data_IF_943558931531
#
_entry.id   IF_943558931531
#
_cell.length_a   1.000
_cell.length_b   1.000
_cell.length_c   1.000
_cell.angle_alpha   90.00
_cell.angle_beta   90.00
_cell.angle_gamma   90.00
#
_symmetry.space_group_name_H-M   'P 1'
#
loop_
_entity.id
_entity.type
_entity.pdbx_description
1 polymer ?
#
# COMPACT_ATOMS: atom_id res chain seq x y z
N UNK A 1 -49.65 -15.01 -21.40
CA UNK A 1 -49.48 -16.19 -20.34
C UNK A 1 -47.80 -16.67 -20.78
N UNK A 2 -46.70 -16.00 -20.86
CA UNK A 2 -45.20 -16.37 -21.23
C UNK A 2 -44.53 -16.10 -20.25
N UNK A 3 -43.87 -17.11 -19.89
CA UNK A 3 -43.53 -17.09 -18.59
C UNK A 3 -41.68 -16.97 -18.90
N UNK A 4 -41.43 -15.58 -18.47
CA UNK A 4 -39.40 -15.44 -18.88
C UNK A 4 -38.57 -15.85 -18.35
N UNK A 5 -38.29 -17.41 -18.11
CA UNK A 5 -37.29 -18.04 -17.41
C UNK A 5 -35.90 -17.06 -17.84
N UNK A 6 -35.72 -16.39 -17.31
CA UNK A 6 -33.69 -15.92 -16.72
C UNK A 6 -33.55 -17.07 -15.73
N UNK A 7 -32.85 -17.86 -16.49
CA UNK A 7 -31.90 -18.89 -15.59
C UNK A 7 -30.63 -17.86 -15.14
N UNK A 8 -30.21 -17.64 -13.89
CA UNK A 8 -29.66 -16.87 -13.23
C UNK A 8 -28.12 -18.02 -13.76
N UNK A 9 -27.32 -17.74 -14.86
CA UNK A 9 -26.07 -18.45 -14.77
C UNK A 9 -25.23 -18.55 -13.59
N UNK A 10 -25.20 -19.55 -12.81
CA UNK A 10 -24.14 -19.90 -11.82
C UNK A 10 -22.73 -20.20 -12.69
N UNK A 11 -22.07 -19.24 -12.47
CA UNK A 11 -20.91 -18.97 -12.77
C UNK A 11 -19.89 -20.29 -13.04
N UNK A 12 -19.62 -20.77 -14.19
CA UNK A 12 -18.91 -22.10 -14.08
C UNK A 12 -17.28 -21.51 -13.26
N UNK A 13 -17.00 -22.34 -12.44
CA UNK A 13 -15.46 -22.06 -11.70
C UNK A 13 -14.53 -22.50 -12.96
N UNK A 14 -13.91 -21.56 -13.27
CA UNK A 14 -12.86 -21.78 -14.38
C UNK A 14 -12.14 -23.22 -13.65
N UNK A 15 -12.03 -24.03 -14.44
CA UNK A 15 -11.33 -25.56 -13.96
C UNK A 15 -9.59 -24.82 -14.46
N UNK A 16 -8.68 -25.57 -13.02
CA UNK A 16 -7.79 -25.40 -13.09
C UNK A 16 -6.80 -25.87 -14.67
N UNK A 17 -6.48 -25.02 -15.35
CA UNK A 17 -5.55 -24.91 -16.49
C UNK A 17 -3.98 -25.67 -16.48
N UNK A 18 -4.40 -26.92 -16.47
CA UNK A 18 -2.63 -27.34 -16.41
C UNK A 18 -1.62 -26.79 -17.05
N UNK A 19 -1.52 -26.22 -17.91
CA UNK A 19 -0.56 -25.22 -18.44
C UNK A 19 -1.38 -24.50 -19.85
N UNK A 20 -1.09 -23.02 -19.75
CA UNK A 20 -1.00 -22.13 -20.77
C UNK A 20 0.34 -21.06 -21.37
N UNK A 21 0.03 -21.13 -23.20
CA UNK A 21 1.23 -19.82 -23.36
C UNK A 21 0.48 -18.76 -22.47
N UNK A 22 1.71 -18.32 -21.75
CA UNK A 22 1.47 -16.90 -21.44
C UNK A 22 2.05 -15.81 -22.36
N UNK A 23 0.66 -15.20 -22.50
CA UNK A 23 1.11 -14.04 -23.60
C UNK A 23 0.17 -12.48 -22.98
N UNK A 24 0.49 -11.65 -23.06
CA UNK A 24 0.04 -10.28 -22.55
C UNK A 24 -1.49 -10.16 -22.90
N UNK A 25 -1.91 -9.71 -21.88
CA UNK A 25 -3.36 -9.49 -21.45
C UNK A 25 -4.01 -8.25 -22.60
N UNK A 26 -5.27 -8.12 -22.84
CA UNK A 26 -5.79 -6.99 -23.52
C UNK A 26 -5.62 -5.91 -22.70
N UNK A 27 -4.97 -4.61 -22.53
CA UNK A 27 -5.38 -3.42 -21.81
C UNK A 27 -6.35 -2.95 -21.65
N UNK A 28 -7.78 -3.29 -22.60
CA UNK A 28 -8.71 -2.89 -22.63
C UNK A 28 -9.98 -3.84 -22.52
N UNK A 29 -10.05 -5.06 -21.70
CA UNK A 29 -10.39 -5.64 -21.29
C UNK A 29 -11.77 -4.97 -20.07
N UNK A 30 -12.74 -5.45 -20.65
CA UNK A 30 -14.15 -4.54 -20.22
C UNK A 30 -14.20 -4.52 -18.49
N UNK A 31 -13.64 -5.86 -17.64
CA UNK A 31 -14.05 -6.03 -16.27
C UNK A 31 -12.95 -6.65 -15.72
N UNK A 32 -11.75 -6.41 -15.34
CA UNK A 32 -10.62 -7.24 -14.67
C UNK A 32 -10.69 -6.73 -13.30
N UNK A 33 -11.35 -8.04 -12.78
CA UNK A 33 -11.37 -7.87 -11.33
C UNK A 33 -9.81 -8.62 -10.81
N UNK A 34 -9.45 -8.13 -9.17
CA UNK A 34 -8.69 -8.93 -8.55
C UNK A 34 -8.98 -10.24 -8.57
N UNK A 35 -8.00 -11.34 -8.74
CA UNK A 35 -7.91 -12.79 -8.64
C UNK A 35 -7.83 -12.87 -6.97
N UNK A 36 -8.67 -14.01 -6.36
CA UNK A 36 -8.34 -14.91 -4.93
C UNK A 36 -6.93 -15.15 -4.73
N UNK A 37 -6.35 -15.54 -5.70
CA UNK A 37 -4.57 -15.67 -5.66
C UNK A 37 -3.95 -14.47 -5.16
N UNK A 38 -4.46 -13.15 -5.99
CA UNK A 38 -3.76 -11.75 -5.89
C UNK A 38 -3.94 -10.98 -3.98
N UNK A 39 -5.13 -11.83 -4.16
CA UNK A 39 -5.68 -11.24 -2.53
C UNK A 39 -4.91 -11.68 -1.17
N UNK A 40 -4.52 -13.20 -1.90
CA UNK A 40 -4.03 -13.84 -0.53
C UNK A 40 -2.50 -13.73 -0.57
N UNK A 41 -1.85 -13.22 -1.63
CA UNK A 41 -0.44 -12.66 -1.90
C UNK A 41 -0.75 -10.97 -1.16
N UNK A 42 -1.51 -10.38 -1.24
CA UNK A 42 -1.84 -9.24 -0.20
C UNK A 42 -1.57 -9.62 0.89
N UNK A 43 -2.24 -10.62 1.31
CA UNK A 43 -2.25 -10.79 2.91
C UNK A 43 -1.15 -11.26 3.57
N UNK A 44 -0.07 -12.05 2.86
CA UNK A 44 1.24 -12.23 3.25
C UNK A 44 1.85 -10.89 3.18
N UNK A 45 1.63 -10.11 2.58
CA UNK A 45 2.45 -8.84 2.47
C UNK A 45 2.06 -7.67 3.81
N UNK A 46 0.72 -8.13 4.14
CA UNK A 46 0.62 -6.90 5.50
C UNK A 46 1.22 -7.89 6.53
N UNK A 47 1.14 -9.00 6.66
CA UNK A 47 1.84 -9.97 7.78
C UNK A 47 2.81 -9.35 7.92
N UNK A 48 4.06 -9.22 6.57
CA UNK A 48 5.33 -8.76 7.27
C UNK A 48 5.47 -7.14 7.27
N UNK A 49 4.23 -6.07 7.11
CA UNK A 49 4.48 -5.04 7.38
C UNK A 49 4.12 -4.62 8.36
N UNK A 50 2.80 -5.51 9.27
CA UNK A 50 2.69 -5.42 10.60
C UNK A 50 3.77 -6.05 11.77
N UNK A 51 5.04 -7.16 10.59
CA UNK A 51 5.95 -7.18 11.61
C UNK A 51 6.61 -6.41 11.96
N UNK A 52 7.04 -5.41 11.02
CA UNK A 52 7.66 -3.83 10.25
C UNK A 52 7.78 -3.27 11.29
N UNK A 53 6.00 -3.01 11.65
CA UNK A 53 5.21 -2.00 12.20
C UNK A 53 5.63 -2.05 13.92
N UNK A 54 5.64 -3.18 13.81
CA UNK A 54 5.77 -3.58 15.22
C UNK A 54 7.36 -3.51 15.93
N UNK A 55 8.52 -3.53 14.90
CA UNK A 55 9.44 -3.27 15.56
C UNK A 55 9.81 -1.72 15.51
N UNK A 56 9.13 -1.33 14.42
CA UNK A 56 8.98 0.47 14.82
C UNK A 56 8.46 0.71 16.37
N UNK A 57 7.38 0.55 16.44
CA UNK A 57 7.16 0.65 18.19
C UNK A 57 7.81 0.38 18.95
N UNK A 58 8.82 -0.85 18.93
CA UNK A 58 9.60 -1.46 19.95
C UNK A 58 10.22 -0.37 20.27
N UNK A 59 11.40 0.08 18.89
CA UNK A 59 12.58 0.62 18.90
C UNK A 59 12.39 1.88 19.33
N UNK A 60 10.71 2.85 19.23
CA UNK A 60 10.38 4.07 20.07
C UNK A 60 10.11 3.96 21.01
N UNK A 61 9.36 2.71 21.63
CA UNK A 61 9.19 2.76 23.33
C UNK A 61 10.72 2.51 23.49
N UNK A 62 11.46 1.82 23.45
CA UNK A 62 13.02 2.28 23.92
C UNK A 62 13.90 2.91 24.20
N UNK A 63 13.26 4.30 22.96
CA UNK A 63 14.25 5.59 23.06
C UNK A 63 14.84 5.50 21.93
N UNK A 64 14.99 4.74 21.00
CA UNK A 64 15.55 4.84 19.24
C UNK A 64 14.48 5.02 18.49
N UNK A 65 13.59 6.14 18.45
CA UNK A 65 13.17 6.54 16.85
C UNK A 65 14.06 6.69 15.49
N UNK A 66 15.12 7.10 15.85
CA UNK A 66 15.55 7.08 14.73
C UNK A 66 15.97 5.76 13.88
N UNK A 67 16.75 5.00 14.74
CA UNK A 67 17.10 3.86 14.63
C UNK A 67 15.73 3.17 13.90
N UNK A 68 14.12 3.02 14.53
CA UNK A 68 13.33 2.20 14.49
C UNK A 68 12.55 2.84 13.33
N UNK A 69 12.45 4.07 12.91
CA UNK A 69 12.09 4.75 11.56
C UNK A 69 13.26 4.68 10.35
N UNK A 70 14.02 4.38 10.22
CA UNK A 70 15.20 4.01 9.44
C UNK A 70 14.95 2.57 9.15
N UNK A 71 15.13 1.89 9.98
CA UNK A 71 14.78 0.51 10.13
C UNK A 71 13.26 -0.21 8.95
N UNK A 72 12.35 0.65 9.61
CA UNK A 72 11.22 0.95 8.97
C UNK A 72 11.11 1.23 7.82
N UNK A 73 11.37 1.99 6.82
CA UNK A 73 11.73 2.82 5.79
C UNK A 73 12.48 1.83 4.94
N UNK A 74 13.39 1.16 5.24
CA UNK A 74 14.32 0.36 4.40
C UNK A 74 13.29 -1.33 4.15
N UNK A 75 13.00 -1.56 5.55
CA UNK A 75 12.29 -2.75 5.42
C UNK A 75 11.10 -2.63 4.41
N UNK A 76 9.94 -1.75 4.82
CA UNK A 76 8.77 -1.50 3.87
C UNK A 76 9.23 -1.27 2.72
N UNK A 77 10.43 -0.66 2.28
CA UNK A 77 10.21 -0.44 0.77
C UNK A 77 10.45 -1.50 0.19
N UNK A 78 11.47 -2.39 0.72
CA UNK A 78 11.45 -3.76 -0.20
C UNK A 78 10.41 -4.49 -0.16
N UNK A 79 9.69 -4.67 0.85
CA UNK A 79 8.05 -5.52 0.83
C UNK A 79 6.92 -4.63 -0.34
N UNK A 80 7.23 -3.24 0.24
CA UNK A 80 6.51 -2.66 -1.18
C UNK A 80 7.15 -2.94 -2.43
N UNK A 81 8.32 -2.41 -2.45
CA UNK A 81 8.98 -2.89 -4.11
C UNK A 81 9.00 -4.56 -4.75
N UNK A 82 8.82 -5.06 -4.01
CA UNK A 82 8.21 -6.57 -4.13
C UNK A 82 6.88 -6.74 -4.59
N UNK A 83 6.47 -6.26 -3.93
CA UNK A 83 4.23 -6.21 -4.29
C UNK A 83 4.22 -5.60 -5.68
N UNK A 84 4.48 -4.82 -5.50
CA UNK A 84 4.47 -3.55 -6.59
C UNK A 84 4.95 -4.22 -8.01
N UNK A 85 6.42 -4.86 -7.90
CA UNK A 85 6.65 -5.40 -9.05
C UNK A 85 5.67 -6.95 -9.68
N UNK A 86 5.61 -7.97 -8.45
CA UNK A 86 4.34 -8.69 -8.55
C UNK A 86 2.83 -8.15 -9.21
N UNK A 87 2.48 -6.86 -8.78
CA UNK A 87 0.86 -6.66 -8.71
C UNK A 87 1.33 -6.12 -10.42
N UNK A 88 1.99 -5.40 -11.34
CA UNK A 88 2.61 -4.50 -12.08
C UNK A 88 2.28 -6.30 -13.34
N UNK A 89 3.23 -7.18 -12.65
CA UNK A 89 3.04 -8.40 -13.60
C UNK A 89 1.96 -9.05 -13.95
N UNK A 90 1.11 -9.36 -12.91
CA UNK A 90 0.07 -9.94 -13.11
C UNK A 90 -0.90 -9.21 -13.51
N UNK A 91 -0.83 -7.74 -13.56
CA UNK A 91 -1.83 -7.03 -14.47
C UNK A 91 -1.46 -6.95 -16.07
N UNK A 92 -0.20 -7.86 -16.54
CA UNK A 92 -0.23 -7.67 -17.79
C UNK A 92 -0.11 -9.30 -18.11
N UNK A 93 0.37 -10.09 -17.24
CA UNK A 93 0.70 -11.18 -17.87
C UNK A 93 -0.12 -12.66 -16.56
N UNK A 94 -1.31 -12.76 -15.91
CA UNK A 94 -1.76 -13.26 -15.35
C UNK A 94 -2.52 -14.24 -16.00
N UNK A 95 -1.96 -15.58 -16.56
CA UNK A 95 -2.73 -16.64 -16.97
C UNK A 95 -3.90 -17.71 -16.04
N UNK A 96 -3.58 -17.76 -14.96
CA UNK A 96 -4.12 -18.48 -14.00
C UNK A 96 -3.62 -19.93 -14.39
N UNK A 97 -2.64 -20.38 -14.37
CA UNK A 97 -2.77 -21.68 -14.58
C UNK A 97 -1.68 -22.36 -13.41
N UNK A 98 -1.63 -23.95 -13.41
CA UNK A 98 -1.00 -24.49 -12.36
C UNK A 98 0.79 -24.08 -12.29
N UNK A 99 1.78 -23.30 -13.40
CA UNK A 99 2.66 -23.26 -12.82
C UNK A 99 2.73 -21.50 -12.65
N UNK A 100 1.71 -20.67 -13.28
CA UNK A 100 1.50 -19.58 -12.24
C UNK A 100 1.36 -19.45 -10.84
N UNK A 101 0.25 -20.34 -10.20
CA UNK A 101 -0.05 -20.03 -9.00
C UNK A 101 1.35 -20.89 -8.03
N UNK A 102 1.94 -21.79 -8.86
CA UNK A 102 3.02 -22.40 -8.13
C UNK A 102 3.93 -21.04 -7.87
N UNK A 103 4.52 -20.70 -8.81
CA UNK A 103 5.22 -19.60 -8.59
C UNK A 103 4.77 -18.35 -8.04
N UNK A 104 3.20 -18.01 -7.88
CA UNK A 104 2.90 -17.32 -6.64
C UNK A 104 2.90 -17.20 -5.31
N UNK A 105 2.93 -18.77 -4.92
CA UNK A 105 2.97 -19.52 -3.91
C UNK A 105 4.16 -19.16 -3.36
N UNK A 106 5.63 -19.35 -4.75
CA UNK A 106 6.78 -19.33 -3.92
C UNK A 106 7.23 -18.09 -3.66
N UNK A 107 6.54 -16.91 -4.14
CA UNK A 107 6.98 -16.02 -4.25
C UNK A 107 5.96 -15.47 -2.62
N UNK A 108 4.58 -15.84 -2.35
CA UNK A 108 4.11 -15.53 -0.85
C UNK A 108 5.40 -16.24 -0.08
N UNK A 109 5.82 -17.19 -0.05
CA UNK A 109 6.78 -18.16 1.11
C UNK A 109 7.90 -17.27 1.25
N UNK A 110 8.14 -16.59 -0.13
CA UNK A 110 10.04 -15.52 -0.38
C UNK A 110 9.07 -14.54 1.42
N UNK A 111 7.86 -13.65 0.97
CA UNK A 111 7.62 -12.79 1.59
C UNK A 111 7.67 -13.36 3.19
N UNK A 112 6.93 -14.74 3.62
CA UNK A 112 7.34 -15.20 5.00
C UNK A 112 8.52 -15.26 5.47
N UNK A 113 9.26 -15.76 4.47
CA UNK A 113 11.08 -16.36 4.94
C UNK A 113 11.34 -14.37 5.33
N UNK A 114 11.09 -13.58 4.51
CA UNK A 114 11.84 -12.13 4.79
C UNK A 114 11.02 -11.72 6.16
N UNK A 115 9.90 -11.66 6.29
CA UNK A 115 9.17 -11.90 7.63
C UNK A 115 9.47 -12.06 8.90
N UNK A 116 10.08 -13.27 8.38
CA UNK A 116 10.82 -13.58 9.49
C UNK A 116 12.38 -13.39 10.24
N UNK A 117 12.75 -12.94 8.90
CA UNK A 117 14.05 -12.01 9.20
C UNK A 117 13.94 -10.35 9.55
N UNK A 118 12.55 -9.70 9.92
CA UNK A 118 13.00 -8.30 10.35
C UNK A 118 12.95 -8.29 11.39
N UNK A 119 12.66 -9.03 12.58
CA UNK A 119 13.78 -8.69 13.82
C UNK A 119 15.30 -8.67 13.88
N UNK A 120 15.76 -9.30 13.46
CA UNK A 120 17.39 -9.39 12.96
C UNK A 120 17.65 -8.54 12.13
N UNK A 121 16.87 -7.93 11.06
CA UNK A 121 17.02 -6.92 10.59
C UNK A 121 17.30 -5.57 11.12
N UNK A 122 16.17 -5.37 12.25
CA UNK A 122 16.38 -4.78 12.71
C UNK A 122 17.14 -4.63 14.12
N UNK A 123 17.40 -5.43 15.14
CA UNK A 123 18.10 -5.38 16.11
C UNK A 123 19.53 -5.62 16.55
N UNK A 124 19.73 -6.35 14.87
CA UNK A 124 21.24 -6.42 14.95
C UNK A 124 22.05 -6.32 13.57
N UNK A 125 21.33 -5.32 12.40
CA UNK A 125 21.63 -4.95 11.26
C UNK A 125 21.95 -6.46 10.41
N UNK A 126 21.29 -7.62 11.01
CA UNK A 126 21.78 -8.58 10.11
C UNK A 126 20.42 -9.34 9.39
N UNK A 127 20.99 -8.39 7.81
CA UNK A 127 20.17 -8.48 6.89
C UNK A 127 19.52 -10.07 6.24
N UNK A 128 20.64 -10.92 6.32
CA UNK A 128 20.97 -12.08 5.78
C UNK A 128 19.35 -12.91 5.51
N UNK A 129 19.16 -12.99 6.35
CA UNK A 129 17.72 -14.04 5.99
C UNK A 129 16.05 -13.12 5.41
N UNK A 130 16.06 -11.71 5.36
CA UNK A 130 15.22 -10.93 4.55
C UNK A 130 16.02 -10.39 3.42
N UNK A 131 17.21 -10.56 2.96
CA UNK A 131 17.50 -10.68 1.85
C UNK A 131 17.19 -12.33 1.11
N UNK A 132 17.23 -13.18 1.56
CA UNK A 132 17.14 -14.50 1.58
C UNK A 132 15.70 -15.16 0.97
N UNK A 133 14.81 -14.29 2.17
CA UNK A 133 13.30 -14.41 1.67
C UNK A 133 13.15 -13.25 0.33
N UNK A 134 13.88 -12.39 0.07
CA UNK A 134 13.56 -11.46 -0.94
C UNK A 134 14.15 -12.19 -2.54
N UNK A 135 15.41 -12.46 -2.22
CA UNK A 135 15.67 -13.49 -3.19
C UNK A 135 15.06 -14.86 -3.75
N UNK A 136 14.19 -15.68 -3.26
CA UNK A 136 13.23 -16.47 -3.45
C UNK A 136 12.15 -15.96 -4.36
N UNK A 137 11.70 -14.78 -3.58
CA UNK A 137 10.58 -14.50 -4.64
C UNK A 137 11.16 -13.35 -5.80
N UNK A 138 12.16 -13.03 -6.08
CA UNK A 138 13.02 -12.73 -7.18
C UNK A 138 13.10 -13.82 -8.21
N UNK A 139 13.77 -14.66 -7.82
CA UNK A 139 14.07 -15.88 -8.59
C UNK A 139 12.54 -16.34 -9.42
N UNK A 140 11.51 -16.55 -8.17
CA UNK A 140 10.04 -17.14 -8.78
C UNK A 140 9.83 -15.98 -10.04
N UNK A 141 9.98 -14.78 -9.40
CA UNK A 141 9.08 -13.64 -10.21
C UNK A 141 10.37 -13.14 -11.91
N UNK A 142 11.02 -13.92 -11.72
CA UNK A 142 12.50 -14.11 -12.97
C UNK A 142 11.80 -15.02 -13.40
N UNK A 143 11.78 -16.11 -13.17
CA UNK A 143 11.13 -17.74 -13.73
C UNK A 143 9.90 -16.75 -14.58
N UNK A 144 8.82 -16.14 -13.96
CA UNK A 144 7.35 -15.67 -14.80
C UNK A 144 8.00 -15.11 -16.04
N UNK A 145 8.91 -13.64 -15.41
CA UNK A 145 9.43 -13.02 -16.92
C UNK A 145 9.80 -13.83 -17.95
N UNK A 146 10.35 -14.75 -17.50
CA UNK A 146 11.04 -15.57 -18.71
C UNK A 146 10.48 -16.68 -19.26
N UNK A 147 9.21 -16.80 -18.65
CA UNK A 147 8.21 -17.86 -19.09
C UNK A 147 7.48 -17.05 -19.95
N UNK A 148 6.90 -15.42 -19.54
CA UNK A 148 6.45 -14.41 -20.42
C UNK A 148 7.08 -14.17 -21.94
N UNK A 149 8.45 -14.01 -21.73
CA UNK A 149 9.11 -13.96 -22.77
C UNK A 149 9.32 -15.13 -23.79
N UNK A 150 8.90 -16.36 -23.62
CA UNK A 150 8.89 -17.66 -23.97
C UNK A 150 7.22 -17.47 -24.72
N UNK A 151 6.30 -16.90 -24.66
CA UNK A 151 4.85 -17.08 -24.44
C UNK A 151 5.02 -15.91 -26.05
N UNK A 152 5.69 -14.70 -25.73
CA UNK A 152 6.15 -13.82 -26.58
C UNK A 152 6.80 -13.75 -27.55
N UNK A 153 6.50 -12.90 -28.67
CA UNK A 153 7.19 -12.31 -29.98
C UNK A 153 7.75 -10.78 -29.92
N UNK A 154 8.71 -10.82 -30.64
CA UNK A 154 9.08 -9.35 -30.87
C UNK A 154 9.52 -7.99 -29.80
N UNK A 155 8.73 -6.74 -30.00
CA UNK A 155 8.91 -6.14 -29.05
C UNK A 155 8.74 -6.83 -27.23
N UNK A 156 7.26 -6.91 -27.21
CA UNK A 156 7.20 -7.77 -25.81
C UNK A 156 8.03 -8.30 -25.27
N UNK A 157 8.79 -9.36 -26.03
CA UNK A 157 9.16 -10.57 -25.53
C UNK A 157 10.99 -9.65 -25.45
N UNK A 158 11.30 -8.87 -25.89
CA UNK A 158 12.24 -7.87 -25.34
C UNK A 158 11.83 -7.22 -24.45
N UNK A 159 10.88 -6.73 -24.13
CA UNK A 159 10.75 -6.30 -22.54
C UNK A 159 10.76 -6.87 -21.77
N UNK A 160 9.92 -8.18 -21.56
CA UNK A 160 10.32 -9.37 -20.75
C UNK A 160 11.43 -9.84 -20.45
N UNK A 161 12.62 -10.17 -21.13
CA UNK A 161 13.93 -10.19 -21.32
C UNK A 161 14.59 -9.60 -20.36
N UNK A 162 14.76 -7.97 -20.71
CA UNK A 162 15.10 -6.93 -19.86
C UNK A 162 14.74 -7.05 -19.06
N UNK A 163 12.88 -7.52 -18.15
CA UNK A 163 12.71 -7.05 -17.02
C UNK A 163 13.54 -8.36 -16.51
N UNK A 164 13.48 -9.29 -17.04
CA UNK A 164 13.99 -10.74 -16.10
C UNK A 164 15.64 -10.51 -16.25
N UNK A 165 16.59 -10.25 -17.11
CA UNK A 165 17.64 -9.23 -17.08
C UNK A 165 18.16 -8.34 -15.56
N UNK A 166 17.18 -7.44 -16.02
CA UNK A 166 17.50 -6.55 -14.75
C UNK A 166 17.59 -7.13 -13.30
N UNK A 167 16.02 -7.64 -12.97
CA UNK A 167 16.21 -8.65 -11.76
C UNK A 167 17.41 -9.46 -11.39
N UNK A 168 17.98 -10.10 -12.72
CA UNK A 168 19.21 -10.98 -11.96
C UNK A 168 20.14 -9.77 -11.93
N UNK A 169 20.58 -9.36 -12.25
CA UNK A 169 21.87 -8.54 -12.73
C UNK A 169 21.56 -7.44 -10.85
N UNK A 170 20.36 -6.82 -10.59
CA UNK A 170 20.46 -6.04 -8.97
C UNK A 170 20.42 -7.30 -7.91
N UNK A 171 19.79 -8.66 -8.00
CA UNK A 171 19.72 -9.88 -7.64
C UNK A 171 21.16 -10.10 -7.00
N UNK A 172 22.28 -10.35 -8.10
CA UNK A 172 23.46 -10.00 -8.15
C UNK A 172 24.23 -9.33 -6.92
N UNK A 173 23.87 -8.23 -7.33
CA UNK A 173 24.30 -7.38 -6.12
C UNK A 173 23.72 -7.20 -4.84
N UNK A 174 22.36 -7.15 -4.66
CA UNK A 174 22.07 -7.61 -3.01
C UNK A 174 22.74 -8.73 -2.25
N UNK A 175 22.99 -10.43 -3.33
CA UNK A 175 24.00 -11.32 -2.46
C UNK A 175 25.01 -10.74 -2.32
N UNK A 176 25.50 -9.93 -3.11
CA UNK A 176 27.30 -9.12 -3.13
C UNK A 176 27.63 -8.08 -2.08
N UNK A 177 26.28 -7.54 -1.22
CA UNK A 177 26.11 -6.89 -0.39
C UNK A 177 26.07 -7.61 1.07
N UNK A 178 25.46 -8.65 0.90
CA UNK A 178 25.60 -9.70 2.18
C UNK A 178 27.23 -10.34 2.82
N UNK A 179 27.83 -9.84 1.83
CA UNK A 179 29.25 -10.56 1.73
C UNK A 179 30.13 -9.70 1.92
N UNK A 180 29.96 -8.37 1.68
CA UNK A 180 30.29 -7.31 2.09
C UNK A 180 30.41 -7.14 3.53
N UNK A 181 31.62 -6.11 4.24
CA UNK A 181 31.77 -5.52 5.69
C UNK A 181 30.49 -4.98 5.65
N UNK A 182 30.37 -4.42 7.10
CA UNK A 182 28.91 -4.05 7.23
C UNK A 182 29.60 -2.20 6.96
N UNK A 183 30.35 -1.78 7.03
CA UNK A 183 30.57 -0.21 6.49
C UNK A 183 30.38 0.16 5.53
N UNK A 184 30.54 -0.70 4.77
CA UNK A 184 30.28 -0.68 2.90
C UNK A 184 28.75 -1.04 2.84
N UNK A 185 27.54 -1.27 3.65
CA UNK A 185 26.24 -1.19 3.48
C UNK A 185 25.44 0.03 2.70
N UNK A 186 25.99 0.68 3.63
CA UNK A 186 24.97 1.94 3.21
C UNK A 186 25.72 2.81 1.57
N UNK A 187 26.84 2.42 1.12
CA UNK A 187 27.17 2.87 0.08
C UNK A 187 26.86 1.47 -1.28
N UNK A 188 26.41 0.61 -0.62
CA UNK A 188 25.98 -0.10 -1.75
C UNK A 188 24.34 -0.34 -1.53
N UNK A 189 23.65 -0.14 -0.48
CA UNK A 189 22.36 -0.28 -0.90
C UNK A 189 21.28 0.65 -1.46
N UNK A 190 22.26 2.17 -1.63
CA UNK A 190 21.35 3.63 -2.73
C UNK A 190 21.74 2.85 -3.77
N UNK A 191 22.53 3.00 -4.29
CA UNK A 191 22.91 2.15 -6.23
C UNK A 191 21.96 1.30 -6.24
N UNK A 192 22.05 -0.08 -5.72
CA UNK A 192 21.19 -1.15 -6.04
C UNK A 192 19.40 -0.38 -5.97
N UNK A 193 19.31 0.15 -4.11
CA UNK A 193 17.34 0.99 -4.73
C UNK A 193 17.48 1.59 -5.78
N UNK A 194 18.83 2.40 -6.73
CA UNK A 194 17.96 3.13 -7.90
C UNK A 194 18.07 2.15 -8.46
N UNK A 195 18.79 1.13 -8.89
CA UNK A 195 18.89 0.01 -9.83
C UNK A 195 17.65 -0.59 -9.69
N UNK A 196 17.25 -0.95 -8.61
CA UNK A 196 15.57 -1.62 -8.84
C UNK A 196 14.78 -0.60 -9.03
N UNK A 197 14.49 0.50 -9.06
CA UNK A 197 13.30 1.68 -9.07
C UNK A 197 13.86 2.12 -10.81
N UNK A 198 15.06 1.34 -11.35
CA UNK A 198 15.50 1.64 -12.75
C UNK A 198 15.24 0.50 -13.76
N UNK A 199 14.93 -0.47 -13.11
CA UNK A 199 14.35 -1.76 -13.86
C UNK A 199 13.30 -1.83 -14.61
N UNK A 200 12.22 -1.19 -14.17
CA UNK A 200 10.85 -0.74 -15.12
C UNK A 200 11.08 0.05 -15.99
N UNK A 201 11.46 1.07 -15.70
CA UNK A 201 11.72 2.33 -16.53
C UNK A 201 12.94 2.25 -18.16
N UNK A 202 13.86 0.86 -17.89
CA UNK A 202 14.87 0.44 -18.30
C UNK A 202 13.74 -0.68 -19.49
N UNK A 203 13.50 -1.46 -19.05
CA UNK A 203 12.94 -2.30 -19.02
C UNK A 203 11.69 -2.23 -20.69
N UNK A 204 11.27 -1.29 -20.32
CA UNK A 204 9.75 -0.35 -20.98
C UNK A 204 9.81 0.54 -22.31
N UNK A 205 11.36 1.18 -21.81
CA UNK A 205 12.09 2.22 -23.01
C UNK A 205 11.51 2.42 -24.02
N UNK A 206 11.31 0.73 -24.59
CA UNK A 206 11.17 0.97 -26.39
C UNK A 206 10.05 0.38 -26.19
N UNK A 207 9.21 -0.47 -25.47
CA UNK A 207 7.26 -1.23 -25.43
C UNK A 207 7.16 -1.84 -24.18
N UNK A 208 6.21 -0.82 -23.88
CA UNK A 208 5.43 -0.35 -22.59
C UNK A 208 4.75 -1.75 -22.29
N UNK A 209 4.63 -2.58 -20.97
CA UNK A 209 4.12 -3.94 -20.53
C UNK A 209 2.15 -3.60 -21.18
N UNK A 210 1.22 -4.40 -21.21
CA UNK A 210 0.21 -3.96 -21.35
C UNK A 210 -0.59 -4.41 -20.06
N UNK A 211 -0.22 -2.74 -19.19
CA UNK A 211 -0.85 -3.46 -17.62
C UNK A 211 -2.30 -2.55 -18.13
N UNK A 212 -3.54 -3.26 -17.24
CA UNK A 212 -4.87 -2.54 -17.29
C UNK A 212 -4.55 -1.73 -16.15
N UNK A 213 -5.31 0.16 -16.31
CA UNK A 213 -5.51 0.89 -15.29
C UNK A 213 -6.68 0.53 -14.48
N UNK A 214 -7.95 0.14 -14.56
CA UNK A 214 -9.09 -0.36 -13.75
C UNK A 214 -7.78 -1.17 -12.27
N UNK A 215 -7.55 -2.40 -13.22
CA UNK A 215 -7.33 -3.26 -12.20
C UNK A 215 -5.90 -3.09 -11.43
N UNK A 216 -4.70 -2.24 -11.66
CA UNK A 216 -3.80 -1.38 -11.21
C UNK A 216 -4.04 -0.53 -10.11
N UNK A 217 -5.16 0.24 -10.01
CA UNK A 217 -6.27 0.91 -9.08
C UNK A 217 -7.27 0.30 -8.25
N UNK A 218 -7.62 -1.10 -8.59
CA UNK A 218 -8.35 -1.92 -7.42
C UNK A 218 -7.32 -2.67 -6.72
N UNK A 219 -6.02 -3.25 -6.95
CA UNK A 219 -4.97 -3.58 -6.50
C UNK A 219 -4.11 -3.03 -5.49
N UNK A 220 -4.03 -1.46 -5.54
CA UNK A 220 -3.93 -0.81 -4.50
C UNK A 220 -4.38 0.01 -3.53
N UNK A 221 -5.83 0.19 -4.19
CA UNK A 221 -6.94 0.19 -3.22
C UNK A 221 -7.40 -0.97 -2.11
N UNK A 222 -7.68 -2.34 -2.88
CA UNK A 222 -7.38 -3.73 -1.96
C UNK A 222 -6.09 -3.78 -0.61
N UNK A 223 -5.09 -3.21 -1.34
CA UNK A 223 -3.80 -3.33 -0.24
C UNK A 223 -4.37 -2.19 0.79
N UNK A 224 -4.29 -1.30 -0.03
CA UNK A 224 -4.71 -0.03 1.06
C UNK A 224 -5.96 -0.31 2.00
N UNK A 225 -6.98 -0.78 1.94
CA UNK A 225 -7.95 -1.36 2.63
C UNK A 225 -7.47 -2.62 3.70
N UNK A 226 -6.47 -3.84 3.28
CA UNK A 226 -5.86 -4.41 4.20
C UNK A 226 -4.90 -4.20 5.29
N UNK A 227 -3.97 -3.12 4.64
CA UNK A 227 -3.05 -2.01 5.53
C UNK A 227 -4.07 -1.36 6.14
N UNK A 228 -5.19 -1.14 6.07
CA UNK A 228 -6.17 -0.48 7.04
C UNK A 228 -6.69 -1.02 8.10
N UNK A 229 -6.81 -2.85 8.02
CA UNK A 229 -7.16 -3.57 8.80
C UNK A 229 -5.91 -3.66 9.98
N UNK A 230 -4.78 -3.56 9.74
CA UNK A 230 -4.23 -3.60 10.71
C UNK A 230 -4.32 -2.61 12.02
N UNK A 231 -4.42 -1.18 11.55
CA UNK A 231 -4.82 -0.08 12.18
C UNK A 231 -5.88 -0.17 12.71
N UNK A 232 -6.83 -1.12 12.20
CA UNK A 232 -8.32 -1.51 13.07
C UNK A 232 -7.87 -2.46 14.25
N UNK A 233 -6.96 -3.25 14.26
CA UNK A 233 -6.34 -4.17 15.31
C UNK A 233 -5.72 -3.45 15.74
N UNK A 234 -4.65 -2.81 15.67
CA UNK A 234 -4.02 -1.75 17.01
C UNK A 234 -5.31 -1.07 17.58
N UNK A 235 -6.19 -0.16 17.22
CA UNK A 235 -7.18 0.54 17.46
C UNK A 235 -7.95 -0.70 18.92
N UNK A 236 -8.28 -1.88 18.10
CA UNK A 236 -8.99 -2.83 19.02
C UNK A 236 -7.91 -3.86 20.30
N UNK A 237 -6.95 -3.50 19.95
CA UNK A 237 -5.85 -3.83 21.21
C UNK A 237 -5.78 -2.54 22.53
N UNK A 238 -6.21 -1.72 21.93
CA UNK A 238 -6.09 -0.54 22.44
C UNK A 238 -7.30 -0.49 23.72
N UNK A 239 -8.67 -0.75 23.08
CA UNK A 239 -9.71 -1.30 23.68
C UNK A 239 -9.59 -2.10 24.57
N UNK A 240 -9.08 -3.27 24.00
CA UNK A 240 -9.02 -4.34 25.28
C UNK A 240 -8.56 -3.98 26.20
N UNK A 241 -7.24 -3.33 26.43
CA UNK A 241 -5.76 -2.55 27.52
C UNK A 241 -7.18 -1.75 28.02
N UNK A 242 -7.72 -1.36 27.72
CA UNK A 242 -8.72 -0.26 28.65
C UNK A 242 -9.54 -0.99 29.30
N UNK A 243 -9.96 -2.10 28.69
CA UNK A 243 -11.28 -2.96 29.53
C UNK A 243 -10.20 -3.85 30.72
N UNK A 244 -8.93 -4.40 30.57
CA UNK A 244 -8.37 -4.99 31.21
C UNK A 244 -8.54 -4.11 32.55
N UNK A 245 -7.43 -2.45 32.60
CA UNK A 245 -7.52 -1.99 33.26
C UNK A 245 -8.34 -0.53 33.69
N UNK A 246 -9.20 -0.57 34.44
CA UNK A 246 -9.93 0.29 34.79
C UNK A 246 -9.34 1.61 35.26
N UNK A 247 -8.10 1.70 35.69
CA UNK A 247 -7.55 3.24 35.86
C UNK A 247 -7.22 3.77 34.54
N UNK A 248 -6.82 2.99 33.19
CA UNK A 248 -6.29 3.55 31.75
C UNK A 248 -7.69 3.84 30.96
N UNK A 249 -9.09 3.02 31.37
CA UNK A 249 -9.47 3.52 30.34
C UNK A 249 -10.38 5.37 30.01
N UNK A 250 -9.69 6.10 30.80
CA UNK A 250 -10.19 7.52 31.17
C UNK A 250 -9.35 7.78 29.40
N UNK A 251 -8.00 6.98 29.34
CA UNK A 251 -7.49 7.38 28.66
C UNK A 251 -7.13 6.85 27.47
N UNK A 252 -7.16 5.49 27.23
CA UNK A 252 -6.92 4.39 25.99
C UNK A 252 -8.62 5.06 25.07
N UNK A 253 -9.41 5.15 25.54
CA UNK A 253 -10.54 4.86 25.16
C UNK A 253 -10.78 5.93 24.06
N UNK A 254 -10.27 7.21 24.18
CA UNK A 254 -10.18 8.75 23.71
C UNK A 254 -9.48 7.95 22.57
N UNK A 255 -7.86 7.38 22.96
CA UNK A 255 -7.22 6.92 21.66
C UNK A 255 -7.70 6.19 20.33
N UNK A 256 -8.52 5.16 21.30
CA UNK A 256 -9.13 4.03 20.42
C UNK A 256 -9.96 4.82 19.41
N UNK A 257 -11.09 5.34 20.02
CA UNK A 257 -11.89 6.17 19.35
C UNK A 257 -11.35 7.14 18.03
N UNK A 258 -10.49 7.84 18.58
CA UNK A 258 -10.06 8.89 17.63
C UNK A 258 -9.49 8.40 16.55
N UNK A 259 -8.37 7.09 16.92
CA UNK A 259 -7.82 6.33 15.74
C UNK A 259 -8.85 5.39 15.10
N UNK A 260 -10.20 5.22 15.47
CA UNK A 260 -10.90 4.42 14.74
C UNK A 260 -11.45 5.79 13.60
N UNK A 261 -11.72 6.93 13.89
CA UNK A 261 -12.39 7.87 13.46
C UNK A 261 -11.15 8.15 12.52
N UNK A 262 -9.91 8.29 12.33
CA UNK A 262 -8.87 8.40 11.33
C UNK A 262 -8.85 7.14 10.25
N UNK A 263 -9.02 6.19 10.81
CA UNK A 263 -9.05 5.15 9.93
C UNK A 263 -10.22 4.76 8.49
N UNK A 264 -11.30 5.59 9.52
CA UNK A 264 -12.80 5.51 8.46
C UNK A 264 -12.19 7.25 7.74
N UNK A 265 -11.59 8.06 8.18
CA UNK A 265 -11.43 9.26 7.67
C UNK A 265 -10.26 9.26 6.34
N UNK A 266 -9.18 8.11 6.54
CA UNK A 266 -8.10 7.79 5.42
C UNK A 266 -8.74 6.83 4.08
N UNK A 267 -9.67 5.60 5.11
CA UNK A 267 -10.10 5.19 3.87
C UNK A 267 -11.13 5.97 2.58
N UNK A 268 -11.84 7.01 3.51
CA UNK A 268 -12.73 7.92 2.73
C UNK A 268 -12.29 9.06 1.91
N UNK A 269 -11.11 9.26 2.09
CA UNK A 269 -10.22 10.46 1.28
C UNK A 269 -9.73 9.62 0.76
N UNK A 270 -8.98 8.66 0.27
CA UNK A 270 -8.17 7.48 -0.67
C UNK A 270 -9.23 6.88 -1.66
N UNK A 271 -10.13 6.71 -1.20
CA UNK A 271 -11.49 6.18 -2.34
C UNK A 271 -12.64 7.62 -2.78
N UNK A 272 -12.13 8.75 -2.49
CA UNK A 272 -13.15 10.03 -3.10
C UNK A 272 -13.00 10.25 -4.62
N UNK A 273 -12.01 9.17 -5.10
CA UNK A 273 -12.27 9.81 -6.64
C UNK A 273 -11.89 8.68 -7.62
N UNK A 274 -12.41 8.48 -8.84
CA UNK A 274 -12.43 7.11 -9.93
C UNK A 274 -10.62 7.10 -10.29
N UNK A 275 -10.10 7.08 -9.23
CA UNK A 275 -8.66 6.90 -10.62
C UNK A 275 -7.65 6.90 -10.97
N UNK A 276 -8.55 4.97 -11.51
CA UNK A 276 -7.93 4.83 -12.87
C UNK A 276 -8.77 5.82 -13.99
N UNK A 277 -9.34 6.31 -14.21
CA UNK A 277 -9.63 7.19 -15.12
C UNK A 277 -8.03 8.30 -15.47
N UNK A 278 -7.67 8.42 -14.29
CA UNK A 278 -6.25 9.10 -14.69
C UNK A 278 -5.25 8.24 -15.43
N UNK A 279 -5.30 7.36 -14.79
CA UNK A 279 -4.14 6.33 -15.26
C UNK A 279 -4.14 6.20 -16.66
N UNK A 280 -3.91 7.29 -17.32
CA UNK A 280 -3.70 7.14 -19.31
C UNK A 280 -2.80 6.42 -19.97
N UNK A 281 -1.42 6.76 -18.93
CA UNK A 281 -0.03 7.02 -19.62
C UNK A 281 0.83 6.05 -18.42
N UNK A 282 1.71 5.34 -18.93
CA UNK A 282 2.34 4.64 -18.21
C UNK A 282 3.81 5.67 -17.50
N UNK A 283 3.84 6.58 -17.69
CA UNK A 283 4.09 8.37 -16.76
C UNK A 283 3.94 8.22 -15.72
N UNK A 284 2.26 8.67 -16.25
CA UNK A 284 1.18 8.88 -14.79
C UNK A 284 1.10 7.95 -13.96
N UNK A 285 1.10 6.28 -14.75
CA UNK A 285 0.95 5.16 -13.98
C UNK A 285 2.05 4.89 -13.08
N UNK A 286 3.22 4.98 -13.27
CA UNK A 286 4.64 5.20 -12.52
C UNK A 286 4.98 6.15 -11.36
N UNK A 287 4.21 6.79 -12.00
CA UNK A 287 4.67 8.45 -11.14
C UNK A 287 3.64 7.93 -9.30
N UNK A 288 2.06 7.46 -9.88
CA UNK A 288 1.05 7.41 -9.10
C UNK A 288 1.28 6.05 -8.33
N UNK A 289 1.89 5.12 -9.06
CA UNK A 289 2.08 3.84 -8.23
C UNK A 289 3.70 4.06 -7.24
N UNK A 290 4.59 4.82 -7.77
CA UNK A 290 5.35 5.23 -6.57
C UNK A 290 5.76 5.72 -5.71
N UNK A 291 4.71 6.72 -5.95
CA UNK A 291 4.05 7.66 -4.96
C UNK A 291 3.32 6.85 -3.98
N UNK A 292 2.91 5.69 -3.81
CA UNK A 292 2.18 5.10 -3.20
C UNK A 292 3.18 4.26 -2.25
N UNK A 293 4.84 4.47 -2.61
CA UNK A 293 5.45 3.89 -1.34
C UNK A 293 5.12 5.14 -0.06
N UNK A 294 4.72 6.27 -0.59
CA UNK A 294 4.49 7.13 0.92
C UNK A 294 2.77 6.83 1.55
N UNK A 295 2.10 6.85 0.58
CA UNK A 295 0.73 6.83 0.93
C UNK A 295 0.48 5.08 1.51
N UNK A 296 1.01 4.33 1.37
CA UNK A 296 1.04 2.83 1.93
C UNK A 296 2.03 2.74 3.04
N UNK A 297 3.08 2.84 3.24
CA UNK A 297 4.06 3.37 4.17
C UNK A 297 3.43 4.26 5.46
N UNK A 298 2.59 5.37 5.49
CA UNK A 298 1.90 5.78 5.95
C UNK A 298 0.53 5.11 6.45
N UNK A 299 -0.13 4.78 5.90
CA UNK A 299 -1.16 4.15 6.07
C UNK A 299 -0.74 3.05 7.26
N UNK A 300 0.12 2.41 7.34
CA UNK A 300 0.62 1.36 7.77
C UNK A 300 1.32 1.89 8.87
N UNK A 301 1.88 3.02 9.14
CA UNK A 301 2.66 3.78 10.27
C UNK A 301 1.35 4.53 11.20
N UNK A 302 0.44 4.65 10.72
CA UNK A 302 -0.71 4.94 11.47
C UNK A 302 -1.01 3.88 12.55
N UNK A 303 -0.83 2.91 12.23
CA UNK A 303 -1.58 1.81 12.96
C UNK A 303 -0.29 1.93 14.25
N UNK A 304 0.81 1.64 13.46
CA UNK A 304 2.32 1.88 15.04
C UNK A 304 1.88 2.92 15.81
N UNK A 305 1.76 4.43 15.28
CA UNK A 305 1.60 5.38 15.80
C UNK A 305 0.73 5.75 16.51
N UNK A 306 -0.66 4.26 16.33
CA UNK A 306 -1.82 4.16 17.51
C UNK A 306 -1.28 3.28 18.65
N UNK A 307 -0.97 2.51 18.30
CA UNK A 307 0.38 1.37 19.45
C UNK A 307 1.35 2.32 20.17
N UNK A 308 1.57 3.24 19.90
CA UNK A 308 2.80 3.78 20.65
C UNK A 308 2.13 4.90 21.48
N UNK A 309 1.01 5.49 21.41
CA UNK A 309 -0.01 6.21 21.98
C UNK A 309 -0.56 5.61 22.75
N UNK A 310 -1.10 4.00 23.06
CA UNK A 310 -1.47 3.48 23.76
C UNK A 310 -0.17 2.83 25.05
N UNK A 311 1.24 2.36 24.21
CA UNK A 311 2.18 2.38 25.22
C UNK A 311 2.32 3.54 26.00
N UNK A 312 2.55 4.46 25.44
CA UNK A 312 2.70 5.87 26.22
C UNK A 312 1.51 5.78 27.42
N UNK A 313 0.52 5.79 26.99
CA UNK A 313 -0.57 5.99 28.07
C UNK A 313 -1.18 5.18 29.00
N UNK A 314 -0.05 3.68 28.70
CA UNK A 314 -0.21 2.71 29.65
C UNK A 314 1.21 2.56 30.60
N UNK A 315 2.28 3.57 30.26
CA UNK A 315 3.35 4.21 30.60
C UNK A 315 4.87 2.80 30.48
N UNK A 316 4.33 1.85 29.44
CA UNK A 316 4.90 1.30 28.84
C UNK A 316 6.30 1.94 28.22
N UNK A 317 5.91 2.68 27.43
CA UNK A 317 6.87 3.84 26.54
C UNK A 317 7.73 4.66 27.78
N UNK A 318 8.99 5.05 27.28
CA UNK A 318 9.52 6.56 28.07
C UNK A 318 9.58 7.42 27.00
N UNK A 319 8.60 7.62 26.75
CA UNK A 319 8.48 8.84 26.02
C UNK A 319 7.37 9.38 25.82
N UNK A 320 7.75 11.32 25.89
CA UNK A 320 6.99 12.65 26.03
C UNK A 320 5.45 11.84 25.34
N UNK A 321 4.12 12.47 25.77
CA UNK A 321 3.21 12.72 24.85
C UNK A 321 3.50 13.25 23.80
N UNK A 322 3.97 14.47 23.60
CA UNK A 322 4.30 15.25 22.32
C UNK A 322 4.52 13.75 20.91
N UNK A 323 5.69 13.28 21.89
CA UNK A 323 6.49 12.08 20.83
C UNK A 323 5.26 11.35 20.62
N UNK A 324 4.78 10.46 21.50
CA UNK A 324 3.46 9.46 20.81
C UNK A 324 2.79 10.31 20.27
N UNK A 325 1.93 11.77 20.52
CA UNK A 325 1.44 12.33 19.47
C UNK A 325 1.53 12.34 18.23
N UNK A 326 2.80 12.69 18.05
CA UNK A 326 3.69 12.75 16.34
C UNK A 326 3.62 11.54 15.56
N UNK A 327 3.62 10.57 16.44
CA UNK A 327 3.58 9.45 16.04
C UNK A 327 2.32 8.91 15.30
N UNK A 328 1.53 9.24 15.53
CA UNK A 328 -0.03 8.73 15.04
C UNK A 328 0.07 10.24 14.00
N UNK A 329 0.24 11.54 14.16
CA UNK A 329 -0.49 12.94 13.20
C UNK A 329 0.34 13.11 12.33
N UNK A 330 1.88 12.45 12.21
CA UNK A 330 2.77 12.67 11.35
C UNK A 330 2.26 11.54 10.27
N UNK A 331 2.33 10.59 10.32
CA UNK A 331 1.69 9.59 9.13
C UNK A 331 0.25 9.67 8.42
N UNK A 332 -0.46 10.56 9.44
CA UNK A 332 -1.86 11.09 9.14
C UNK A 332 -1.58 12.28 7.67
N UNK A 333 -1.04 12.83 8.57
CA UNK A 333 -0.55 13.74 7.53
C UNK A 333 0.25 14.05 6.51
N UNK A 334 0.68 12.84 6.73
CA UNK A 334 2.10 12.75 5.11
C UNK A 334 0.87 11.38 4.21
N UNK A 335 -0.06 11.06 4.66
CA UNK A 335 -1.00 9.98 3.93
C UNK A 335 -2.19 11.19 3.35
N UNK A 336 -2.17 12.15 3.59
CA UNK A 336 -3.68 13.44 3.16
C UNK A 336 -2.57 14.16 2.06
N UNK A 337 -1.55 14.37 2.43
CA UNK A 337 -1.10 14.80 1.29
C UNK A 337 -0.82 14.24 0.03
N UNK A 338 0.00 13.22 0.90
CA UNK A 338 0.40 12.01 -0.77
C UNK A 338 -0.78 12.17 -1.55
N UNK A 339 -2.00 11.90 -0.68
CA UNK A 339 -3.41 11.10 -1.39
C UNK A 339 -3.96 12.95 -2.18
N UNK A 340 -3.54 13.46 -1.74
CA UNK A 340 -3.95 14.83 -2.26
C UNK A 340 -3.32 15.31 -3.33
N UNK A 341 -1.83 15.04 -3.44
CA UNK A 341 -0.62 14.79 -4.47
C UNK A 341 -0.68 13.88 -5.73
N UNK A 342 -1.53 13.09 -4.96
CA UNK A 342 -1.75 11.92 -7.04
C UNK A 342 -2.88 11.29 -7.15
N UNK A 343 -3.78 11.91 -6.02
CA UNK A 343 -5.61 11.58 -6.14
C UNK A 343 -5.89 12.82 -6.51
N UNK A 344 -6.29 13.48 -5.53
CA UNK A 344 -7.56 14.44 -5.63
C UNK A 344 -7.22 15.62 -6.16
N UNK A 345 -6.42 16.23 -6.04
CA UNK A 345 -5.70 17.68 -6.75
C UNK A 345 -6.02 17.28 -8.35
N UNK A 346 -6.46 16.21 -9.16
CA UNK A 346 -6.30 15.88 -10.74
C UNK A 346 -7.88 15.85 -10.73
N UNK A 347 -8.73 15.73 -9.89
CA UNK A 347 -9.81 15.95 -10.10
C UNK A 347 -10.75 17.21 -9.56
N UNK A 348 -10.26 18.16 -8.61
CA UNK A 348 -10.22 19.53 -7.75
C UNK A 348 -10.80 20.34 -9.35
N UNK A 349 -11.64 21.19 -9.76
CA UNK A 349 -11.68 21.94 -10.45
C UNK A 349 -11.37 23.33 -9.73
N UNK A 350 -11.80 23.52 -8.50
CA UNK A 350 -11.67 24.93 -7.18
C UNK A 350 -10.64 24.98 -6.83
N UNK A 351 -9.99 25.88 -6.25
CA UNK A 351 -9.23 26.05 -5.34
C UNK A 351 -9.17 25.72 -3.75
N UNK A 352 -10.64 26.33 -3.73
CA UNK A 352 -11.17 26.07 -2.60
C UNK A 352 -10.75 24.28 -1.66
N UNK A 353 -11.55 23.68 -2.92
CA UNK A 353 -11.72 22.12 -2.57
C UNK A 353 -10.36 21.64 -2.95
N UNK A 354 -9.53 22.16 -3.56
CA UNK A 354 -7.86 21.54 -3.66
C UNK A 354 -7.27 21.75 -2.50
N UNK A 355 -7.36 23.01 -1.54
CA UNK A 355 -6.68 23.16 -0.49
C UNK A 355 -7.24 22.24 0.70
N UNK A 356 -8.75 21.49 0.66
CA UNK A 356 -9.33 21.37 1.69
C UNK A 356 -8.64 19.79 2.47
N UNK A 357 -7.70 18.92 1.61
CA UNK A 357 -6.68 18.02 2.12
C UNK A 357 -5.50 18.73 2.67
N UNK A 358 -4.79 19.84 2.02
CA UNK A 358 -3.35 20.39 2.78
C UNK A 358 -4.23 20.93 4.05
N UNK A 359 -4.87 21.73 3.96
CA UNK A 359 -5.23 22.26 5.40
C UNK A 359 -5.51 21.36 6.40
N UNK A 360 -6.51 20.29 6.01
CA UNK A 360 -6.77 18.88 7.00
C UNK A 360 -5.46 18.88 7.32
N UNK A 361 -4.34 18.75 6.56
CA UNK A 361 -2.73 17.94 6.93
C UNK A 361 -2.12 18.60 8.25
N UNK A 362 -2.85 20.18 7.66
CA UNK A 362 -1.68 20.46 8.49
C UNK A 362 -2.20 20.89 10.62
N UNK A 363 -3.85 20.97 10.28
CA UNK A 363 -4.71 20.83 11.10
C UNK A 363 -4.35 19.51 11.95
N UNK A 364 -4.51 18.42 11.63
CA UNK A 364 -3.87 17.15 12.02
C UNK A 364 -2.67 17.33 12.71
N UNK A 365 -1.44 18.12 12.23
CA UNK A 365 -0.06 18.62 12.26
C UNK A 365 -0.14 19.13 13.54
N UNK A 366 -0.83 20.46 13.66
CA UNK A 366 -1.08 20.93 15.04
C UNK A 366 -1.65 20.43 16.38
N UNK A 367 -2.91 19.02 15.75
CA UNK A 367 -3.00 18.66 16.99
C UNK A 367 -1.93 18.15 18.18
N UNK A 368 -0.50 17.58 17.23
CA UNK A 368 0.33 17.44 18.07
C UNK A 368 0.44 18.02 19.17
N UNK A 369 0.51 19.35 19.58
CA UNK A 369 0.69 20.11 20.47
C UNK A 369 -0.35 19.80 21.25
N UNK A 370 -1.39 19.55 21.62
CA UNK A 370 -2.31 19.01 22.36
C UNK A 370 -2.05 17.47 23.48
N UNK A 371 -0.52 17.00 23.05
CA UNK A 371 -0.54 16.09 23.58
C UNK A 371 -1.66 14.46 23.90
N UNK A 372 -1.87 14.29 25.25
CA UNK A 372 -2.61 12.60 25.12
C UNK A 372 -3.67 13.19 24.63
N UNK A 373 -4.46 14.44 23.97
CA UNK A 373 -5.04 14.58 23.54
C UNK A 373 -5.57 14.88 22.21
N UNK A 374 -4.21 14.86 21.55
CA UNK A 374 -3.52 14.78 20.23
C UNK A 374 -4.53 13.67 19.35
N UNK A 375 -4.70 12.35 19.73
CA UNK A 375 -5.40 11.23 18.79
C UNK A 375 -7.15 12.12 18.49
N UNK A 376 -7.15 11.90 19.47
CA UNK A 376 -8.80 12.26 19.38
C UNK A 376 -9.07 13.22 18.80
N UNK A 377 -8.30 14.58 19.05
CA UNK A 377 -8.60 15.97 17.79
C UNK A 377 -8.23 15.71 16.78
N UNK A 378 -7.18 14.96 16.45
CA UNK A 378 -6.67 14.32 15.03
C UNK A 378 -7.86 13.67 14.16
N UNK A 379 -8.61 12.74 14.95
CA UNK A 379 -9.80 12.15 14.56
C UNK A 379 -10.72 12.69 14.07
N UNK A 380 -11.18 14.28 14.63
CA UNK A 380 -11.71 15.32 14.54
C UNK A 380 -11.73 16.10 13.71
N UNK A 381 -10.26 16.45 13.52
CA UNK A 381 -9.88 17.29 12.47
C UNK A 381 -9.96 16.38 10.91
N UNK A 382 -9.59 15.48 10.95
CA UNK A 382 -9.55 14.35 9.99
C UNK A 382 -11.21 14.15 9.11
N UNK A 383 -12.55 14.18 10.32
CA UNK A 383 -13.73 13.83 10.22
C UNK A 383 -14.12 15.00 9.44
N UNK A 384 -13.52 16.35 10.16
CA UNK A 384 -14.04 18.00 9.64
C UNK A 384 -13.76 17.96 8.14
N UNK A 385 -12.31 17.71 7.89
CA UNK A 385 -11.23 17.69 6.44
C UNK A 385 -12.72 16.80 5.61
N UNK A 386 -13.00 15.67 5.74
CA UNK A 386 -13.70 14.94 5.34
C UNK A 386 -15.55 15.62 4.81
N UNK A 387 -15.87 15.79 6.05
CA UNK A 387 -17.16 16.61 5.99
C UNK A 387 -17.13 17.50 5.13
N UNK A 388 -15.74 18.69 5.38
CA UNK A 388 -15.81 19.57 4.02
C UNK A 388 -15.55 19.61 2.81
N UNK A 389 -15.00 18.63 2.59
CA UNK A 389 -14.52 18.16 1.37
C UNK A 389 -16.46 17.61 0.47
N UNK A 390 -16.86 16.67 1.40
CA UNK A 390 -17.72 16.55 0.94
C UNK A 390 -19.01 17.53 0.27
N UNK A 391 -19.19 18.73 1.55
CA UNK A 391 -20.58 19.68 1.23
C UNK A 391 -19.38 20.29 0.34
N UNK A 392 -18.42 20.55 -0.63
CA UNK A 392 -17.92 21.43 -1.23
C UNK A 392 -18.12 20.85 -2.78
N UNK A 393 -18.02 19.44 -2.65
CA UNK A 393 -18.25 18.54 -3.42
C UNK A 393 -19.93 18.63 -4.32
N UNK A 394 -21.11 18.72 -3.40
CA UNK A 394 -21.92 18.87 -3.19
C UNK A 394 -22.95 19.75 -4.27
N UNK A 395 -21.78 21.19 -3.71
CA UNK A 395 -22.46 22.18 -4.04
C UNK A 395 -21.45 22.84 -5.64
N UNK A 396 -20.36 21.76 -5.79
CA UNK A 396 -20.78 22.03 -7.70
C UNK A 396 -20.85 20.94 -8.43
N UNK A 397 -21.76 20.34 -8.14
CA UNK A 397 -22.87 19.70 -8.59
C UNK A 397 -23.80 20.59 -9.59
N UNK A 398 -24.19 20.22 -10.72
CA UNK A 398 -25.22 21.30 -11.41
C UNK A 398 -26.04 20.75 -10.79
N UNK A 399 -27.03 22.02 -10.25
CA UNK A 399 -28.58 21.60 -9.54
C UNK A 399 -28.98 21.01 -11.14
N UNK A 400 -29.77 19.75 -11.28
CA UNK A 400 -30.52 19.34 -12.09
C UNK A 400 -31.53 20.63 -12.60
N UNK A 401 -31.81 21.18 -13.52
CA UNK A 401 -32.69 22.00 -14.06
C UNK A 401 -34.06 20.89 -13.92
N UNK A 402 -35.04 21.31 -13.02
CA UNK A 402 -36.24 20.53 -13.20
C UNK A 402 -36.80 21.71 -14.60
N UNK A 403 -36.58 21.03 -16.08
CA UNK A 403 -37.30 21.07 -16.65
C UNK A 403 -38.90 20.93 -16.59
N UNK A 404 -39.77 21.34 -16.45
CA UNK A 404 -41.00 21.56 -16.08
C UNK A 404 -41.13 21.11 -17.56
N UNK A 405 -42.20 19.37 -17.46
CA UNK A 405 -43.23 18.80 -18.26
C UNK A 405 -43.89 19.94 -18.42
N UNK A 406 -43.75 20.91 -19.33
CA UNK A 406 -44.87 21.68 -19.99
C UNK A 406 -46.10 20.51 -20.75
N UNK A 407 -46.77 20.27 -19.85
CA UNK A 407 -48.10 19.39 -20.74
C UNK A 407 -48.73 20.69 -21.83
N UNK A 408 -48.76 20.48 -22.55
CA UNK A 408 -49.35 21.01 -23.91
C UNK A 408 -50.51 20.72 -25.01
N UNK A 409 -51.22 20.72 -24.33
CA UNK A 409 -52.60 19.95 -25.47
C UNK A 409 -52.60 19.09 -26.22
#
# INVERSE_FOLDING_TARGET
MSEDGRTYGVGHGRAIRPLVRMTARQPDEAHRASTPLELLFDLCFVVAVARAGGRLVHAVAEGDPGHGLAGYLFVFFALWWAWVNFTWFASAYDCDDVPYRLATLVQMAGVLVMAAGIPAAFDDANYTVAVIGYLIMRVALTAQWLRAAHGESGPARSTALRYAAGLVVVQAGWIVMILLPDDAWLWGFFPLLVGELAVPAFAERRHPTSWHPHHIAERYGLFTIIMLGETIAAATVAVQSALDDDEALGELLPIAAGGLVIVFAVYWIYFAVPIHEYLVSSRQAFLWGYAHYVILGSAAAIGAGLEIAVEQATHHAHLSARAAALAVTLPTALFMVSVWAVHARHFKRDRVENLVLPVGAVTVMITTLAGHWATPLAGIACAATVAVGITLAARSLPQGGSTGRSAAS
#
